data_IF_644144123801
#
_entry.id   IF_644144123801
#
_cell.length_a   1.000
_cell.length_b   1.000
_cell.length_c   1.000
_cell.angle_alpha   90.00
_cell.angle_beta   90.00
_cell.angle_gamma   90.00
#
_symmetry.space_group_name_H-M   'P 1'
#
loop_
_entity.id
_entity.type
_entity.pdbx_description
1 polymer ?
#
# COMPACT_ATOMS: atom_id res chain seq x y z
N UNK A 1 16.19 6.93 -11.30
CA UNK A 1 14.93 6.45 -10.40
C UNK A 1 15.51 6.79 -8.99
N UNK A 2 16.61 6.86 -8.51
CA UNK A 2 17.00 6.77 -6.69
C UNK A 2 17.27 8.67 -6.62
N UNK A 3 18.23 8.78 -7.93
CA UNK A 3 18.82 10.21 -7.92
C UNK A 3 17.76 10.83 -8.46
N UNK A 4 16.75 10.31 -9.60
CA UNK A 4 15.79 11.66 -9.77
C UNK A 4 14.78 11.79 -8.97
N UNK A 5 14.64 11.46 -7.66
CA UNK A 5 14.00 11.53 -6.46
C UNK A 5 15.11 12.01 -5.36
N UNK A 6 16.14 12.43 -5.53
CA UNK A 6 17.16 12.84 -4.62
C UNK A 6 17.32 12.47 -3.40
N UNK A 7 17.21 11.21 -3.94
CA UNK A 7 17.50 9.69 -2.29
C UNK A 7 19.13 9.71 -2.61
N UNK A 8 19.90 9.32 -1.20
CA UNK A 8 21.15 8.54 -1.70
C UNK A 8 21.09 7.10 -2.30
N UNK A 9 22.24 6.95 -3.02
CA UNK A 9 22.63 5.33 -4.00
C UNK A 9 22.29 4.32 -2.67
N UNK A 10 22.64 4.80 -1.49
CA UNK A 10 22.87 3.60 0.29
C UNK A 10 21.47 3.35 -0.15
N UNK A 11 20.19 3.94 0.09
CA UNK A 11 18.90 3.37 0.13
C UNK A 11 18.72 2.00 -0.51
N UNK A 12 19.25 1.59 -1.81
CA UNK A 12 19.25 0.48 -2.45
C UNK A 12 20.13 -0.51 -1.23
N UNK A 13 20.50 -0.25 -0.40
CA UNK A 13 21.09 -1.29 0.32
C UNK A 13 20.35 -1.24 1.68
N UNK A 14 19.76 -0.23 2.08
CA UNK A 14 18.39 -0.21 3.19
C UNK A 14 17.57 -0.79 3.01
N UNK A 15 17.23 -0.84 1.27
CA UNK A 15 15.57 -1.43 1.01
C UNK A 15 15.91 -3.43 1.40
N UNK A 16 17.18 -3.51 0.94
CA UNK A 16 17.59 -5.28 0.95
C UNK A 16 17.96 -5.16 2.87
N UNK A 17 18.35 -4.37 3.60
CA UNK A 17 18.03 -4.86 5.35
C UNK A 17 17.16 -5.65 5.90
N UNK A 18 17.54 -6.33 6.68
CA UNK A 18 16.38 -7.51 7.40
C UNK A 18 15.14 -6.76 7.72
N UNK A 19 15.15 -5.80 8.79
CA UNK A 19 14.43 -4.84 8.97
C UNK A 19 13.39 -4.11 7.83
N UNK A 20 13.84 -3.93 6.87
CA UNK A 20 12.98 -3.60 5.78
C UNK A 20 11.59 -5.06 5.27
N UNK A 21 12.82 -6.07 4.97
CA UNK A 21 11.80 -7.53 4.93
C UNK A 21 10.69 -7.73 5.86
N UNK A 22 11.41 -7.67 6.63
CA UNK A 22 9.93 -7.68 8.22
C UNK A 22 9.44 -6.69 8.19
N UNK A 23 9.37 -5.86 7.79
CA UNK A 23 8.16 -4.70 7.66
C UNK A 23 7.41 -4.80 6.51
N UNK A 24 7.68 -5.71 5.22
CA UNK A 24 7.46 -5.33 4.08
C UNK A 24 6.20 -6.74 4.56
N UNK A 25 6.80 -7.79 5.49
CA UNK A 25 5.89 -9.17 5.84
C UNK A 25 4.99 -8.64 6.61
N UNK A 26 5.13 -7.66 7.64
CA UNK A 26 4.07 -7.21 8.78
C UNK A 26 3.35 -6.53 7.83
N UNK A 27 3.34 -5.71 7.02
CA UNK A 27 2.51 -4.89 6.33
C UNK A 27 1.70 -5.56 5.21
N UNK A 28 2.35 -7.30 4.61
CA UNK A 28 1.62 -7.76 4.11
C UNK A 28 0.53 -8.50 5.31
N UNK A 29 0.79 -9.06 5.70
CA UNK A 29 0.22 -9.54 6.72
C UNK A 29 -1.28 -8.42 7.44
N UNK A 30 -1.14 -7.57 8.02
CA UNK A 30 -2.28 -6.38 7.77
C UNK A 30 -3.25 -6.31 7.07
N UNK A 31 -2.79 -6.15 5.81
CA UNK A 31 -3.43 -6.04 4.09
C UNK A 31 -4.09 -7.54 4.03
N UNK A 32 -3.97 -8.81 4.64
CA UNK A 32 -4.28 -9.83 4.47
C UNK A 32 -5.71 -9.79 5.55
N UNK A 33 -5.33 -9.02 6.94
CA UNK A 33 -5.99 -9.63 7.95
C UNK A 33 -7.35 -8.14 7.31
N UNK A 34 -7.27 -7.37 6.68
CA UNK A 34 -8.32 -6.24 6.59
C UNK A 34 -8.79 -6.93 5.34
N UNK A 35 -8.23 -8.30 4.93
CA UNK A 35 -9.62 -8.86 3.62
C UNK A 35 -8.87 -8.55 2.58
N UNK A 36 -8.04 -7.45 2.03
CA UNK A 36 -6.97 -7.96 0.56
C UNK A 36 -6.67 -8.69 0.35
N UNK A 37 -7.43 -8.87 -0.92
CA UNK A 37 -6.59 -10.20 -1.98
C UNK A 37 -6.29 -10.26 -2.85
N UNK A 38 -5.92 -8.37 -3.57
CA UNK A 38 -5.61 -8.02 -4.75
C UNK A 38 -4.82 -6.94 -4.16
N UNK A 39 -4.39 -6.10 -5.63
CA UNK A 39 -4.11 -4.94 -5.69
C UNK A 39 -4.49 -4.35 -7.45
N UNK A 40 -4.80 -3.18 -7.72
CA UNK A 40 -5.02 -2.11 -6.05
C UNK A 40 -6.61 -2.53 -5.35
N UNK A 41 -6.03 -2.37 -4.16
CA UNK A 41 -6.76 -2.09 -3.23
C UNK A 41 -6.90 -0.91 -1.92
N UNK A 42 -8.23 -0.64 -2.21
CA UNK A 42 -8.58 0.81 -0.88
C UNK A 42 -9.29 0.33 -0.19
N UNK A 43 -9.08 0.58 1.18
CA UNK A 43 -9.79 0.26 2.68
C UNK A 43 -10.33 1.29 2.94
N UNK A 44 -11.45 1.52 3.31
CA UNK A 44 -12.31 2.98 4.14
C UNK A 44 -13.22 2.24 5.12
N UNK A 45 -12.90 2.61 6.47
CA UNK A 45 -13.42 1.99 7.73
C UNK A 45 -13.91 0.70 7.47
N UNK A 46 -13.06 -0.52 7.14
CA UNK A 46 -12.98 -1.85 6.52
C UNK A 46 -14.02 -2.07 5.68
N UNK A 47 -14.38 -0.78 4.91
CA UNK A 47 -15.25 -1.42 3.56
C UNK A 47 -14.05 -1.41 2.59
N UNK A 48 -13.81 -2.38 1.74
CA UNK A 48 -12.65 -2.49 0.17
C UNK A 48 -13.30 -2.57 -0.92
N UNK A 49 -12.36 -1.48 -1.66
CA UNK A 49 -12.89 -1.12 -3.12
C UNK A 49 -11.61 -1.95 -3.53
N UNK A 50 -11.68 -2.65 -4.51
CA UNK A 50 -10.68 -3.47 -5.31
C UNK A 50 -10.84 -3.06 -6.77
N UNK A 51 -9.35 -3.11 -7.19
CA UNK A 51 -9.67 -2.61 -8.45
C UNK A 51 -9.47 -1.22 -9.24
N UNK A 52 -8.83 -0.70 -9.81
CA UNK A 52 -8.56 0.87 -10.23
C UNK A 52 -9.71 1.53 -10.71
N UNK A 53 -10.97 0.71 -10.92
CA UNK A 53 -12.29 0.87 -12.04
C UNK A 53 -13.14 0.83 -10.73
N UNK A 54 -12.63 0.75 -9.91
CA UNK A 54 -13.40 1.31 -8.20
C UNK A 54 -13.34 2.32 -7.87
N UNK A 55 -12.69 3.23 -8.32
CA UNK A 55 -12.26 4.70 -7.69
C UNK A 55 -13.66 5.65 -8.03
N UNK A 56 -14.48 5.78 -8.54
CA UNK A 56 -15.93 6.47 -8.57
C UNK A 56 -16.68 6.17 -7.44
N UNK A 57 -16.75 4.93 -6.84
CA UNK A 57 -17.38 4.39 -5.87
C UNK A 57 -16.74 4.79 -4.31
N UNK A 58 -15.00 4.72 -4.53
CA UNK A 58 -15.16 5.19 -3.36
C UNK A 58 -14.67 7.06 -3.27
N UNK A 59 -14.53 7.28 -4.59
CA UNK A 59 -15.09 8.93 -4.39
C UNK A 59 -16.60 9.10 -3.55
N UNK A 60 -17.75 8.28 -4.19
CA UNK A 60 -19.14 8.63 -3.64
C UNK A 60 -19.07 8.32 -2.16
N UNK A 61 -18.28 7.31 -1.65
CA UNK A 61 -17.88 6.91 -0.11
C UNK A 61 -17.36 8.09 0.52
N UNK A 62 -16.66 8.33 0.29
CA UNK A 62 -15.67 9.00 0.97
C UNK A 62 -16.15 10.75 0.66
N UNK A 63 -17.61 11.17 0.16
CA UNK A 63 -18.46 11.79 -0.21
C UNK A 63 -19.61 12.00 0.65
N UNK A 64 -19.81 10.90 1.32
CA UNK A 64 -20.78 10.79 2.57
C UNK A 64 -20.23 10.64 3.81
N UNK A 65 -18.76 10.89 4.44
CA UNK A 65 -18.40 10.81 5.61
C UNK A 65 -18.71 12.02 5.91
#
# INVERSE_FOLDING_TARGET
>A
LLAELGLPARRLDDARAPEAQTRYSADTQRAVDAGVFGAPSYVVEGEIFWGQDRLDFLERRLARG
#
